data_IF_320267773422
#
_entry.id   IF_320267773422
#
_cell.length_a   1.000
_cell.length_b   1.000
_cell.length_c   1.000
_cell.angle_alpha   90.00
_cell.angle_beta   90.00
_cell.angle_gamma   90.00
#
_symmetry.space_group_name_H-M   'P 1'
#
loop_
_entity.id
_entity.type
_entity.pdbx_description
1 polymer ?
#
# COMPACT_ATOMS: atom_id res chain seq x y z
N UNK A 1 8.17 -16.01 -2.59
CA UNK A 1 8.38 -16.91 -1.56
C UNK A 1 10.34 -16.68 -1.29
N UNK A 2 10.08 -16.42 0.09
CA UNK A 2 11.44 -15.63 0.39
C UNK A 2 12.69 -16.61 0.20
N UNK A 3 12.61 -17.81 -0.44
CA UNK A 3 13.72 -18.48 -1.12
C UNK A 3 14.77 -19.03 0.71
N UNK A 4 13.63 -18.88 1.62
CA UNK A 4 14.27 -19.98 3.10
C UNK A 4 13.24 -20.79 3.32
N UNK A 5 14.02 -21.59 4.36
CA UNK A 5 13.09 -22.98 4.85
C UNK A 5 11.81 -21.82 6.09
N UNK A 6 10.40 -22.78 6.02
CA UNK A 6 10.22 -22.31 7.77
C UNK A 6 11.05 -22.15 8.78
N UNK A 7 12.07 -23.43 9.07
CA UNK A 7 12.95 -23.61 9.85
C UNK A 7 13.87 -22.64 10.23
N UNK A 8 14.45 -22.02 8.76
CA UNK A 8 15.03 -21.28 9.34
C UNK A 8 14.74 -19.97 10.33
N UNK A 9 13.38 -19.62 9.05
CA UNK A 9 12.92 -18.47 9.94
C UNK A 9 12.49 -19.04 11.46
N UNK A 10 12.17 -19.73 11.65
CA UNK A 10 11.56 -20.05 13.14
C UNK A 10 12.64 -20.00 13.95
N UNK A 11 13.82 -20.53 13.82
CA UNK A 11 15.11 -19.98 14.32
C UNK A 11 15.64 -18.89 14.42
N UNK A 12 15.43 -17.91 13.45
CA UNK A 12 15.35 -16.19 13.80
C UNK A 12 14.83 -15.66 14.69
N UNK A 13 13.20 -16.28 15.30
CA UNK A 13 12.59 -16.00 15.96
C UNK A 13 13.05 -16.59 17.51
N UNK A 14 13.35 -17.75 17.64
CA UNK A 14 13.88 -18.23 18.51
C UNK A 14 15.14 -17.49 19.15
N UNK A 15 16.21 -17.19 18.72
CA UNK A 15 17.48 -16.47 18.37
C UNK A 15 17.42 -15.42 18.85
N UNK A 16 15.88 -14.78 18.69
CA UNK A 16 15.38 -12.96 18.82
C UNK A 16 16.07 -12.24 17.92
N UNK A 17 16.93 -12.88 16.48
CA UNK A 17 17.44 -11.89 15.44
C UNK A 17 15.68 -11.43 14.46
N UNK A 18 15.21 -12.50 14.79
CA UNK A 18 13.70 -11.68 14.19
C UNK A 18 12.56 -11.73 15.13
N UNK A 19 12.14 -10.14 15.65
CA UNK A 19 11.33 -9.89 16.40
C UNK A 19 9.97 -10.80 16.22
N UNK A 20 9.23 -12.03 16.95
CA UNK A 20 8.52 -13.03 17.07
C UNK A 20 7.67 -13.01 18.17
N UNK A 21 7.00 -13.67 18.21
CA UNK A 21 6.77 -14.38 19.87
C UNK A 21 6.02 -16.25 19.56
N UNK A 22 5.93 -17.02 20.72
CA UNK A 22 5.41 -18.38 20.71
C UNK A 22 4.14 -17.74 21.00
N UNK A 23 2.92 -18.75 20.41
CA UNK A 23 1.79 -19.40 20.78
C UNK A 23 1.76 -19.96 21.79
N UNK A 24 1.00 -20.02 22.68
CA UNK A 24 0.33 -21.18 23.66
C UNK A 24 0.64 -22.54 22.83
N UNK A 25 -0.17 -22.41 21.72
CA UNK A 25 0.19 -23.83 20.91
C UNK A 25 1.89 -24.51 20.41
N UNK A 26 2.78 -23.16 20.56
CA UNK A 26 4.22 -23.88 20.04
C UNK A 26 4.50 -23.29 18.56
N UNK A 27 3.39 -22.71 18.35
CA UNK A 27 3.83 -21.93 16.48
C UNK A 27 4.45 -20.56 17.10
N UNK A 28 5.03 -20.05 16.14
CA UNK A 28 6.07 -19.09 16.09
C UNK A 28 5.08 -18.13 15.53
N UNK A 29 4.91 -16.58 15.79
CA UNK A 29 4.26 -15.91 15.11
C UNK A 29 5.31 -14.70 14.76
N UNK A 30 5.17 -14.00 13.80
CA UNK A 30 5.89 -12.30 13.85
C UNK A 30 4.66 -11.50 13.22
N UNK A 31 4.84 -10.27 12.91
CA UNK A 31 4.11 -9.55 12.63
C UNK A 31 4.95 -8.84 11.32
N UNK A 32 4.02 -8.76 10.19
CA UNK A 32 4.03 -8.61 8.84
C UNK A 32 4.96 -7.23 8.83
N UNK A 33 4.91 -6.73 9.72
CA UNK A 33 5.92 -5.03 9.66
C UNK A 33 7.44 -5.29 10.14
N UNK A 34 7.65 -6.22 11.18
CA UNK A 34 8.59 -6.86 11.54
C UNK A 34 9.20 -7.68 10.54
N UNK A 35 8.45 -8.38 9.91
CA UNK A 35 9.16 -9.38 9.26
C UNK A 35 9.84 -8.40 7.78
N UNK A 36 9.02 -7.47 7.65
CA UNK A 36 9.77 -6.86 6.18
C UNK A 36 10.76 -5.73 6.70
N UNK A 37 10.60 -5.44 7.50
CA UNK A 37 11.60 -4.38 8.43
C UNK A 37 13.03 -5.50 8.31
N UNK A 38 12.98 -6.83 8.84
CA UNK A 38 14.21 -7.61 9.14
C UNK A 38 14.50 -8.07 8.15
N UNK A 39 13.83 -8.18 6.54
CA UNK A 39 14.23 -8.34 5.38
C UNK A 39 15.27 -7.45 4.70
N UNK A 40 14.20 -6.39 5.06
CA UNK A 40 15.08 -5.32 4.81
C UNK A 40 16.80 -4.75 4.99
N UNK A 41 16.68 -4.97 6.30
CA UNK A 41 17.64 -4.90 7.29
C UNK A 41 18.83 -5.76 6.89
N UNK A 42 18.27 -7.01 6.26
CA UNK A 42 19.49 -8.44 6.01
C UNK A 42 19.92 -8.38 4.32
N UNK A 43 19.15 -7.26 3.27
CA UNK A 43 19.19 -7.24 1.98
C UNK A 43 18.64 -8.33 1.12
N UNK A 44 17.35 -8.98 1.97
CA UNK A 44 16.78 -9.82 1.20
C UNK A 44 15.40 -9.28 0.68
N UNK A 45 15.07 -9.94 -0.59
CA UNK A 45 14.02 -9.89 -1.17
C UNK A 45 12.99 -9.63 -0.45
N UNK A 46 12.07 -8.39 -0.29
CA UNK A 46 10.38 -8.49 0.20
C UNK A 46 9.30 -8.57 -0.95
N UNK A 47 8.64 -9.77 -0.38
CA UNK A 47 7.68 -10.60 -1.38
C UNK A 47 6.58 -9.15 -1.32
N UNK A 48 5.99 -8.78 -2.40
CA UNK A 48 4.92 -7.73 -2.48
C UNK A 48 3.82 -7.62 -1.84
N UNK A 49 3.33 -9.01 -1.05
CA UNK A 49 2.16 -9.32 -0.97
C UNK A 49 2.77 -9.19 1.05
N UNK A 50 3.89 -8.79 1.38
CA UNK A 50 4.32 -8.30 2.26
C UNK A 50 4.80 -6.94 2.11
N UNK A 51 5.90 -5.99 1.39
CA UNK A 51 5.68 -4.68 0.89
C UNK A 51 4.41 -3.89 0.82
N UNK A 52 3.23 -4.40 0.61
CA UNK A 52 2.12 -3.57 1.19
C UNK A 52 1.08 -3.80 2.74
N UNK A 53 2.39 -4.32 3.54
CA UNK A 53 2.41 -3.79 5.11
C UNK A 53 2.80 -2.67 5.51
N UNK A 54 2.33 -1.33 4.35
CA UNK A 54 2.54 -0.24 4.83
C UNK A 54 2.19 0.49 6.12
N UNK A 55 2.14 0.82 6.71
CA UNK A 55 1.63 1.54 8.26
C UNK A 55 0.78 2.18 8.31
N UNK A 56 0.43 2.39 7.05
CA UNK A 56 -1.08 3.86 6.55
C UNK A 56 -1.04 3.25 4.95
N UNK A 57 -2.14 2.86 5.10
CA UNK A 57 -2.63 2.92 3.32
C UNK A 57 -2.80 4.11 3.06
N UNK A 58 -2.60 3.92 1.34
CA UNK A 58 -2.70 5.14 0.89
C UNK A 58 -4.06 4.99 -0.32
N UNK A 59 -4.59 6.40 -0.09
CA UNK A 59 -5.64 6.54 -1.44
C UNK A 59 -5.13 7.35 -1.91
N UNK A 60 -5.59 7.69 -3.75
CA UNK A 60 -5.26 8.71 -4.46
C UNK A 60 -6.99 8.98 -4.77
N UNK A 61 -6.97 10.09 -4.39
CA UNK A 61 -8.50 11.05 -4.71
C UNK A 61 -7.90 11.81 -6.12
N UNK A 62 -9.13 12.03 -7.48
CA UNK A 62 -8.75 12.13 -8.46
C UNK A 62 -10.17 12.93 -9.11
N UNK A 63 -10.08 14.54 -8.68
CA UNK A 63 -11.79 14.93 -8.56
C UNK A 63 -11.70 16.61 -8.74
N UNK A 64 -11.89 17.07 -9.84
CA UNK A 64 -11.51 18.44 -10.56
C UNK A 64 -12.46 19.60 -9.84
N UNK A 65 -13.56 19.40 -9.09
CA UNK A 65 -14.64 19.97 -8.64
C UNK A 65 -13.91 20.58 -7.02
N UNK A 66 -13.18 21.30 -6.60
CA UNK A 66 -12.66 21.70 -5.06
C UNK A 66 -13.46 21.74 -3.83
N UNK A 67 -14.29 21.71 -4.34
CA UNK A 67 -15.40 21.23 -3.31
C UNK A 67 -16.01 20.36 -2.67
N UNK A 68 -15.95 19.19 -3.92
CA UNK A 68 -15.86 17.72 -3.66
C UNK A 68 -14.81 17.31 -3.02
N UNK A 69 -13.48 17.70 -3.96
CA UNK A 69 -12.06 16.84 -3.34
C UNK A 69 -12.14 17.72 -1.75
N UNK A 70 -12.45 18.44 -1.36
CA UNK A 70 -12.35 19.05 -0.21
C UNK A 70 -13.50 18.37 1.18
N UNK A 71 -14.14 17.80 0.23
CA UNK A 71 -15.19 17.29 1.13
C UNK A 71 -14.80 15.76 1.74
N UNK A 72 -14.39 15.04 0.54
CA UNK A 72 -13.95 13.90 0.36
C UNK A 72 -13.27 13.56 1.61
N UNK A 73 -11.81 14.44 1.08
CA UNK A 73 -10.26 14.52 1.98
C UNK A 73 -11.18 14.94 3.07
N UNK A 74 -11.67 15.59 4.04
CA UNK A 74 -12.31 16.08 4.90
C UNK A 74 -12.82 14.41 5.79
N UNK A 75 -13.62 13.81 4.96
CA UNK A 75 -14.32 13.02 5.12
C UNK A 75 -13.09 11.51 5.66
N UNK A 76 -12.38 11.23 4.53
CA UNK A 76 -11.68 10.60 4.77
C UNK A 76 -10.39 10.74 6.28
N UNK A 77 -9.79 11.82 6.21
CA UNK A 77 -9.29 12.11 7.67
C UNK A 77 -10.09 12.24 8.72
N UNK A 78 -11.32 12.09 8.68
CA UNK A 78 -12.32 12.32 9.83
C UNK A 78 -12.54 10.86 10.23
N UNK A 79 -12.73 9.67 9.22
CA UNK A 79 -13.42 8.12 9.08
C UNK A 79 -12.51 7.26 9.90
N UNK A 80 -11.25 7.77 8.67
CA UNK A 80 -9.82 6.92 8.59
C UNK A 80 -9.15 7.87 8.57
N UNK A 81 -8.65 8.61 9.84
CA UNK A 81 -7.37 9.07 10.44
C UNK A 81 -6.09 8.51 10.10
N UNK A 82 -5.84 7.34 9.76
CA UNK A 82 -4.14 6.65 9.63
C UNK A 82 -4.15 6.39 8.09
N UNK A 83 -5.51 6.33 7.17
CA UNK A 83 -5.05 6.77 5.66
C UNK A 83 -4.25 8.02 5.07
N UNK A 84 -3.48 7.87 4.41
CA UNK A 84 -2.57 8.65 3.54
C UNK A 84 -3.14 8.67 2.47
N UNK A 85 -3.60 10.31 2.10
CA UNK A 85 -4.63 10.89 1.31
C UNK A 85 -3.56 11.68 0.30
N UNK A 86 -3.70 11.13 -1.31
CA UNK A 86 -3.15 11.83 -2.18
C UNK A 86 -4.24 12.27 -3.23
N UNK A 87 -3.74 14.14 -3.21
CA UNK A 87 -4.86 15.11 -3.94
C UNK A 87 -4.70 15.24 -5.67
N UNK A 88 -5.23 15.08 -6.44
CA UNK A 88 -5.10 15.20 -7.95
C UNK A 88 -6.08 16.06 -8.39
N UNK A 89 -6.43 16.79 -9.53
CA UNK A 89 -7.69 17.59 -9.81
C UNK A 89 -7.31 17.00 -11.44
N UNK A 90 -6.60 16.22 -11.98
CA UNK A 90 -6.56 15.71 -13.42
C UNK A 90 -6.46 14.23 -13.68
N UNK A 91 -7.04 13.98 -14.72
CA UNK A 91 -6.83 12.04 -14.96
C UNK A 91 -5.32 12.11 -15.45
N UNK A 92 -4.28 12.88 -15.97
CA UNK A 92 -3.11 12.83 -16.23
C UNK A 92 -2.35 12.55 -15.02
N UNK A 93 -2.36 13.77 -13.78
CA UNK A 93 -1.66 13.92 -12.84
C UNK A 93 -2.05 12.59 -11.78
N UNK A 94 -3.39 11.94 -11.85
CA UNK A 94 -3.87 11.33 -10.97
C UNK A 94 -2.88 9.71 -11.86
N UNK A 95 -3.19 9.25 -13.00
CA UNK A 95 -2.12 8.21 -13.20
C UNK A 95 -0.38 8.63 -12.81
N UNK A 96 -0.02 9.53 -12.58
CA UNK A 96 1.50 10.05 -12.73
C UNK A 96 1.01 9.72 -11.02
N UNK A 97 0.19 9.90 -9.92
CA UNK A 97 0.48 9.91 -8.73
C UNK A 97 0.39 8.84 -8.53
N UNK A 98 -0.51 7.59 -9.02
CA UNK A 98 -0.61 6.35 -8.98
C UNK A 98 0.15 5.31 -9.15
N UNK A 99 1.02 5.15 -10.26
CA UNK A 99 2.80 4.85 -10.76
C UNK A 99 3.23 5.30 -9.71
N UNK A 100 3.45 6.42 -9.07
CA UNK A 100 4.61 7.02 -8.03
C UNK A 100 4.44 6.21 -7.13
N UNK A 101 3.35 6.33 -5.71
CA UNK A 101 3.54 6.24 -4.66
C UNK A 101 2.29 4.43 -4.42
N UNK A 102 1.79 3.98 -6.17
CA UNK A 102 0.74 2.39 -5.85
C UNK A 102 -0.05 2.30 -4.62
N UNK A 103 -1.15 3.25 -5.01
CA UNK A 103 -1.49 3.32 -3.63
C UNK A 103 -2.34 1.86 -3.23
N UNK A 104 -3.36 1.82 -2.56
CA UNK A 104 -4.10 0.99 -1.85
C UNK A 104 -5.55 0.50 -2.44
N UNK A 105 -5.59 2.17 -2.81
CA UNK A 105 -7.31 2.82 -3.56
C UNK A 105 -7.03 3.73 -3.93
N UNK A 106 -8.15 3.88 -4.96
CA UNK A 106 -8.40 5.22 -6.34
C UNK A 106 -9.95 5.62 -5.89
N UNK A 107 -9.98 6.91 -5.52
CA UNK A 107 -11.17 7.21 -6.07
C UNK A 107 -10.81 8.44 -7.09
N UNK A 108 -11.82 7.85 -8.58
CA UNK A 108 -11.60 8.57 -9.56
C UNK A 108 -12.80 9.02 -9.85
N UNK A 109 -13.13 10.39 -10.01
CA UNK A 109 -14.18 11.10 -10.68
C UNK A 109 -14.12 10.67 -11.93
N UNK A 110 -15.77 10.58 -12.80
CA UNK A 110 -16.22 10.27 -14.31
C UNK A 110 -15.69 11.19 -15.25
N UNK A 111 -15.96 12.61 -14.82
CA UNK A 111 -15.96 13.43 -15.65
C UNK A 111 -14.68 14.46 -15.71
N UNK A 112 -12.96 14.10 -15.43
CA UNK A 112 -12.22 15.45 -15.23
C UNK A 112 -11.79 16.03 -16.57
N UNK A 113 -11.24 17.49 -16.29
CA UNK A 113 -11.01 18.15 -17.80
C UNK A 113 -9.86 17.71 -18.57
N UNK A 114 -9.54 16.45 -18.57
CA UNK A 114 -8.22 16.09 -19.61
C UNK A 114 -8.80 14.76 -19.89
N UNK A 115 -9.00 13.91 -19.17
CA UNK A 115 -9.30 12.15 -19.18
C UNK A 115 -10.90 11.82 -18.55
N UNK A 116 -11.73 11.07 -18.93
CA UNK A 116 -12.85 10.38 -18.29
C UNK A 116 -12.32 9.17 -17.67
N UNK A 117 -12.89 8.78 -16.68
CA UNK A 117 -12.50 7.61 -15.99
C UNK A 117 -12.52 6.29 -16.27
N UNK A 118 -12.81 6.31 -17.57
CA UNK A 118 -12.27 5.22 -18.42
C UNK A 118 -11.42 4.83 -19.10
N UNK A 119 -10.92 6.09 -19.80
CA UNK A 119 -9.42 6.35 -20.52
C UNK A 119 -8.13 6.43 -19.25
N UNK A 120 -8.58 6.71 -18.00
CA UNK A 120 -7.28 6.35 -16.78
C UNK A 120 -7.44 4.78 -16.73
N UNK A 121 -8.23 4.32 -16.45
CA UNK A 121 -8.93 2.44 -16.21
C UNK A 121 -7.70 2.01 -17.16
N UNK A 122 -8.01 2.01 -18.15
CA UNK A 122 -7.32 1.28 -19.41
C UNK A 122 -6.22 1.47 -18.91
N UNK A 123 -5.60 3.07 -19.30
CA UNK A 123 -3.93 2.89 -19.22
C UNK A 123 -3.39 2.09 -18.11
N UNK A 124 -3.92 2.16 -16.68
CA UNK A 124 -3.69 1.87 -15.63
C UNK A 124 -3.49 0.20 -15.94
N UNK A 125 -4.24 -0.44 -16.92
CA UNK A 125 -4.31 -1.82 -16.87
C UNK A 125 -3.37 -2.20 -18.42
N UNK A 126 -2.95 -1.32 -19.03
CA UNK A 126 -2.12 -1.27 -20.37
C UNK A 126 -0.69 -1.07 -19.34
N UNK A 127 -0.36 -0.36 -18.18
CA UNK A 127 1.35 -0.08 -18.06
C UNK A 127 1.28 -1.73 -17.09
N UNK A 128 0.16 -2.62 -17.17
CA UNK A 128 0.37 -3.84 -16.05
C UNK A 128 0.84 -5.04 -17.11
N UNK A 129 1.00 -4.83 -17.90
CA UNK A 129 1.58 -5.79 -18.83
C UNK A 129 3.17 -5.35 -19.05
#
# INVERSE_FOLDING_TARGET
MLQVTPATVASWIDQGHLKGHRTPTGRRRVASADLVEFLRAHSMAVPNELASARERPIVVLVEDDPGYLKALVRTIEREAPDVEVVETTTGVDGLLEIGRVSPDLVVLDYALPDLNAVQVVERLQDTSK
#
